data_IF_280341847074
#
_entry.id   IF_280341847074
#
_cell.length_a   1.000
_cell.length_b   1.000
_cell.length_c   1.000
_cell.angle_alpha   90.00
_cell.angle_beta   90.00
_cell.angle_gamma   90.00
#
_symmetry.space_group_name_H-M   'P 1'
#
loop_
_entity.id
_entity.type
_entity.pdbx_description
1 polymer ?
#
# COMPACT_ATOMS: atom_id res chain seq x y z
N UNK A 1 -48.39 -50.66 48.63
CA UNK A 1 -46.78 -50.34 47.51
C UNK A 1 -47.45 -50.06 46.25
N UNK A 2 -46.40 -48.73 46.10
CA UNK A 2 -45.63 -48.00 45.32
C UNK A 2 -45.47 -48.68 44.11
N UNK A 3 -45.53 -48.07 42.41
CA UNK A 3 -44.62 -46.65 42.50
C UNK A 3 -45.16 -46.50 40.89
N UNK A 4 -45.43 -45.26 41.14
CA UNK A 4 -44.88 -43.94 40.02
C UNK A 4 -44.20 -44.98 38.89
N UNK A 5 -44.46 -44.37 37.73
CA UNK A 5 -42.97 -44.35 36.49
C UNK A 5 -43.96 -44.00 35.16
N UNK A 6 -44.42 -42.85 34.88
CA UNK A 6 -44.97 -42.34 33.50
C UNK A 6 -44.64 -40.98 33.83
N UNK A 7 -43.37 -40.38 33.69
CA UNK A 7 -43.11 -39.11 32.75
C UNK A 7 -41.45 -39.44 33.05
N UNK A 8 -40.85 -40.05 32.19
CA UNK A 8 -39.23 -39.84 31.41
C UNK A 8 -39.11 -40.38 29.77
N UNK A 9 -39.55 -39.64 29.24
CA UNK A 9 -39.26 -39.68 27.72
C UNK A 9 -39.88 -38.32 27.15
N UNK A 10 -39.34 -36.95 27.83
CA UNK A 10 -39.37 -35.98 27.39
C UNK A 10 -38.16 -34.99 27.59
N UNK A 11 -36.83 -35.37 28.27
CA UNK A 11 -36.31 -34.55 28.87
C UNK A 11 -34.62 -35.29 27.47
N UNK A 12 -34.26 -36.13 26.95
CA UNK A 12 -33.50 -36.38 25.92
C UNK A 12 -33.21 -34.92 24.69
N UNK A 13 -34.28 -35.11 24.65
CA UNK A 13 -34.81 -33.66 23.06
C UNK A 13 -34.52 -32.42 23.52
N UNK A 14 -34.74 -31.71 24.69
CA UNK A 14 -34.51 -30.72 25.44
C UNK A 14 -32.71 -30.44 25.54
N UNK A 15 -31.85 -31.52 26.00
CA UNK A 15 -30.68 -31.21 26.05
C UNK A 15 -30.05 -31.20 24.62
N UNK A 16 -30.08 -31.39 23.44
CA UNK A 16 -29.79 -30.78 22.32
C UNK A 16 -29.59 -29.62 21.28
N UNK A 17 -30.54 -28.59 22.00
CA UNK A 17 -30.41 -27.54 21.65
C UNK A 17 -29.36 -26.40 21.95
N UNK A 18 -28.70 -27.10 23.05
CA UNK A 18 -28.09 -26.02 23.93
C UNK A 18 -26.47 -25.72 23.53
N UNK A 19 -25.60 -26.51 22.89
CA UNK A 19 -24.21 -26.18 23.26
C UNK A 19 -24.24 -26.35 21.43
N UNK A 20 -24.48 -25.72 20.27
CA UNK A 20 -23.83 -24.89 19.47
C UNK A 20 -22.73 -24.22 19.33
N UNK A 21 -21.41 -24.28 18.87
CA UNK A 21 -20.02 -23.60 19.12
C UNK A 21 -20.51 -21.87 19.57
N UNK A 22 -19.81 -21.70 20.70
CA UNK A 22 -19.85 -20.53 21.24
C UNK A 22 -18.86 -19.21 20.78
N UNK A 23 -19.56 -18.35 20.04
CA UNK A 23 -18.45 -17.23 19.42
C UNK A 23 -17.11 -17.34 20.47
N UNK A 24 -15.94 -16.72 19.92
CA UNK A 24 -15.05 -16.94 20.59
C UNK A 24 -14.74 -15.86 21.58
N UNK A 25 -15.37 -14.53 20.59
CA UNK A 25 -15.34 -13.51 20.52
C UNK A 25 -14.15 -12.20 20.01
N UNK A 26 -13.05 -13.31 19.03
CA UNK A 26 -12.09 -12.57 18.19
C UNK A 26 -12.86 -12.84 16.45
N UNK A 27 -12.89 -12.17 16.18
CA UNK A 27 -13.26 -12.34 15.23
C UNK A 27 -12.26 -13.14 13.77
N UNK A 28 -10.68 -13.18 13.86
CA UNK A 28 -10.07 -13.92 13.58
C UNK A 28 -10.10 -15.33 13.26
N UNK A 29 -11.11 -15.48 14.62
CA UNK A 29 -11.42 -17.21 14.79
C UNK A 29 -13.18 -17.41 14.57
N UNK A 30 -13.67 -16.06 14.46
CA UNK A 30 -15.07 -16.60 14.26
C UNK A 30 -15.86 -16.18 12.70
N UNK A 31 -14.93 -15.33 11.72
CA UNK A 31 -15.06 -15.62 10.94
C UNK A 31 -14.74 -16.13 9.62
N UNK A 32 -15.42 -16.69 9.10
CA UNK A 32 -15.02 -17.47 7.71
C UNK A 32 -14.86 -16.26 5.94
N UNK A 33 -14.51 -16.75 4.89
CA UNK A 33 -14.44 -16.04 3.86
C UNK A 33 -14.02 -14.64 3.90
N UNK A 34 -13.17 -14.58 4.32
CA UNK A 34 -12.74 -13.39 5.02
C UNK A 34 -12.13 -12.36 4.05
N UNK A 35 -12.38 -11.42 4.03
CA UNK A 35 -11.49 -10.01 3.12
C UNK A 35 -10.95 -9.06 3.55
N UNK A 36 -10.06 -8.80 3.59
CA UNK A 36 -9.04 -7.76 4.38
C UNK A 36 -9.04 -6.92 3.53
N UNK A 37 -9.85 -5.31 3.48
CA UNK A 37 -9.41 -4.30 2.95
C UNK A 37 -8.57 -3.37 3.29
N UNK A 38 -7.66 -2.78 2.68
CA UNK A 38 -6.79 -1.37 3.46
C UNK A 38 -6.30 -0.48 2.32
N UNK A 39 -6.20 0.81 2.95
CA UNK A 39 -6.52 2.01 2.05
C UNK A 39 -5.31 2.86 3.09
N UNK A 40 -4.66 3.74 2.14
CA UNK A 40 -4.08 4.86 2.98
C UNK A 40 -4.92 5.63 3.81
N UNK A 41 -6.39 5.91 3.21
CA UNK A 41 -7.39 6.85 3.65
C UNK A 41 -7.94 6.61 5.41
N UNK A 42 -7.80 5.34 5.95
CA UNK A 42 -8.24 4.77 6.83
C UNK A 42 -7.32 3.75 7.62
N UNK A 43 -8.71 2.82 8.16
CA UNK A 43 -7.89 1.76 8.79
C UNK A 43 -8.39 0.57 8.18
N UNK A 44 -7.76 -0.48 8.52
CA UNK A 44 -8.44 -1.99 7.58
C UNK A 44 -9.63 -2.25 7.61
N UNK A 45 -10.59 -2.37 6.59
CA UNK A 45 -11.71 -3.35 6.95
C UNK A 45 -11.65 -4.56 7.02
N UNK A 46 -12.70 -5.30 8.21
CA UNK A 46 -12.14 -6.83 7.53
C UNK A 46 -13.79 -7.32 7.07
N UNK A 47 -13.91 -8.02 6.25
CA UNK A 47 -15.19 -8.29 5.65
C UNK A 47 -14.77 -9.65 6.29
N UNK A 48 -16.26 -9.99 6.70
CA UNK A 48 -16.32 -12.10 6.49
C UNK A 48 -17.80 -12.31 7.28
N UNK A 49 -17.78 -13.50 7.01
CA UNK A 49 -19.34 -14.33 7.32
C UNK A 49 -18.80 -15.16 8.47
N UNK A 50 -20.21 -15.00 9.64
CA UNK A 50 -19.61 -16.02 10.28
C UNK A 50 -19.74 -17.92 10.05
N UNK A 51 -18.47 -18.23 10.76
CA UNK A 51 -18.28 -19.51 10.70
C UNK A 51 -19.56 -20.55 10.98
N UNK A 52 -19.52 -21.85 10.06
CA UNK A 52 -20.17 -22.46 10.14
C UNK A 52 -21.06 -22.67 11.39
N UNK A 53 -22.24 -22.88 11.71
CA UNK A 53 -22.89 -22.88 13.23
C UNK A 53 -22.51 -21.88 14.47
N UNK A 54 -22.18 -20.84 13.62
CA UNK A 54 -22.18 -19.73 14.55
C UNK A 54 -23.22 -18.65 13.84
N UNK A 55 -23.59 -18.10 14.78
CA UNK A 55 -24.74 -17.09 14.82
C UNK A 55 -24.70 -15.58 14.39
N UNK A 56 -24.60 -15.24 13.28
CA UNK A 56 -23.54 -13.59 12.85
C UNK A 56 -23.89 -12.50 14.39
N UNK A 57 -25.43 -12.43 14.60
CA UNK A 57 -25.67 -11.59 15.68
C UNK A 57 -24.80 -11.68 17.23
N UNK A 58 -25.02 -13.10 17.29
CA UNK A 58 -23.64 -13.54 18.63
C UNK A 58 -22.52 -13.10 18.42
N UNK A 59 -21.89 -13.36 16.97
CA UNK A 59 -20.62 -13.27 16.50
C UNK A 59 -20.19 -11.37 16.79
N UNK A 60 -21.18 -10.92 15.96
CA UNK A 60 -21.25 -9.01 16.13
C UNK A 60 -20.98 -8.95 17.74
N UNK A 61 -21.74 -8.98 18.45
CA UNK A 61 -22.56 -8.65 19.87
C UNK A 61 -21.52 -9.21 20.23
N UNK A 62 -20.41 -10.54 20.81
CA UNK A 62 -19.74 -10.82 21.37
C UNK A 62 -17.95 -10.55 20.88
N UNK A 63 -18.11 -9.68 19.73
CA UNK A 63 -17.02 -8.81 19.32
C UNK A 63 -16.25 -7.84 20.10
N UNK A 64 -15.18 -8.45 20.95
CA UNK A 64 -14.53 -7.52 21.90
C UNK A 64 -13.03 -7.48 21.48
N UNK A 65 -13.15 -7.99 20.33
CA UNK A 65 -11.38 -7.66 19.92
C UNK A 65 -10.82 -6.27 19.90
N UNK A 66 -9.68 -6.67 20.56
CA UNK A 66 -9.09 -5.18 20.73
C UNK A 66 -8.67 -4.34 19.38
N UNK A 67 -8.98 -2.79 19.33
CA UNK A 67 -8.60 -2.17 18.08
C UNK A 67 -9.53 -1.82 17.41
N UNK A 68 -10.91 -2.94 17.21
CA UNK A 68 -12.26 -2.71 16.62
C UNK A 68 -12.51 -1.39 17.02
N UNK A 69 -12.73 -0.17 15.95
CA UNK A 69 -13.57 1.07 16.36
C UNK A 69 -14.42 1.29 15.22
N UNK A 70 -14.68 0.31 14.31
CA UNK A 70 -16.38 0.26 14.23
C UNK A 70 -17.03 -1.06 13.70
N UNK A 71 -17.92 -1.49 13.85
CA UNK A 71 -18.49 -2.94 13.76
C UNK A 71 -19.86 -1.99 13.27
N UNK A 72 -20.12 -3.15 12.02
CA UNK A 72 -21.30 -3.04 11.01
C UNK A 72 -21.99 -4.71 10.69
N UNK A 73 -23.06 -4.69 11.03
CA UNK A 73 -23.88 -6.31 11.11
C UNK A 73 -24.35 -6.14 9.65
N UNK A 74 -24.69 -6.77 9.07
CA UNK A 74 -25.48 -7.12 7.55
C UNK A 74 -26.50 -7.94 7.66
N UNK A 75 -27.62 -8.04 7.92
CA UNK A 75 -28.56 -8.65 8.20
C UNK A 75 -30.05 -8.60 7.53
N UNK A 76 -31.13 -9.14 7.17
CA UNK A 76 -32.27 -8.93 6.81
C UNK A 76 -33.27 -7.98 7.15
N UNK A 77 -33.70 -7.58 6.97
CA UNK A 77 -35.21 -6.65 6.81
C UNK A 77 -35.34 -7.00 8.42
N UNK A 78 -36.41 -8.06 8.53
CA UNK A 78 -36.95 -8.64 9.87
C UNK A 78 -35.81 -8.95 10.81
N UNK A 79 -34.57 -9.29 10.98
CA UNK A 79 -33.69 -9.02 11.99
C UNK A 79 -33.12 -7.69 12.82
N UNK A 80 -33.18 -6.65 11.92
CA UNK A 80 -32.36 -5.82 12.04
C UNK A 80 -32.92 -5.07 12.85
N UNK A 81 -34.03 -4.49 13.38
CA UNK A 81 -34.35 -4.07 14.68
C UNK A 81 -33.98 -5.42 15.96
N UNK A 82 -34.06 -6.28 15.55
CA UNK A 82 -33.28 -7.01 16.90
C UNK A 82 -31.88 -6.72 17.04
N UNK A 83 -31.33 -6.54 15.93
CA UNK A 83 -29.47 -6.81 15.54
C UNK A 83 -29.65 -4.77 16.21
N UNK A 84 -29.99 -4.13 16.16
CA UNK A 84 -30.02 -3.04 16.56
C UNK A 84 -29.78 -2.76 17.80
N UNK A 85 -30.98 -3.68 18.70
CA UNK A 85 -30.87 -3.57 19.97
C UNK A 85 -30.06 -4.38 21.13
N UNK A 86 -29.73 -5.59 20.40
CA UNK A 86 -28.55 -6.28 20.88
C UNK A 86 -27.16 -5.84 20.81
N UNK A 87 -26.78 -4.74 19.55
CA UNK A 87 -25.85 -4.07 19.69
C UNK A 87 -25.37 -3.14 20.33
N UNK A 88 -26.69 -1.96 20.91
CA UNK A 88 -26.43 -1.37 21.39
C UNK A 88 -26.51 -1.18 22.85
N UNK A 89 -26.99 -2.84 23.45
CA UNK A 89 -27.02 -3.17 24.56
C UNK A 89 -25.97 -3.85 25.15
N UNK A 90 -25.19 -5.16 24.33
CA UNK A 90 -24.36 -5.78 24.67
C UNK A 90 -23.09 -5.73 23.95
N UNK A 91 -22.54 -5.05 23.12
CA UNK A 91 -21.40 -4.19 22.66
C UNK A 91 -21.34 -2.84 23.11
N UNK A 92 -21.23 -2.02 24.79
CA UNK A 92 -21.27 -1.00 24.88
C UNK A 92 -19.47 -0.76 24.55
N UNK A 93 -18.90 0.22 23.46
CA UNK A 93 -18.09 0.86 23.58
C UNK A 93 -17.01 0.98 21.97
N UNK A 94 -17.85 0.19 20.99
CA UNK A 94 -17.82 -0.02 19.65
C UNK A 94 -19.08 0.83 19.13
N UNK A 95 -18.70 1.76 18.27
CA UNK A 95 -19.62 2.28 17.30
C UNK A 95 -20.22 1.26 16.56
N UNK A 96 -21.34 1.02 16.66
CA UNK A 96 -21.92 -0.30 15.93
C UNK A 96 -23.08 0.08 14.37
N UNK A 97 -23.19 -0.16 13.81
CA UNK A 97 -24.04 0.04 12.80
C UNK A 97 -24.67 -1.73 12.04
N UNK A 98 -26.54 -1.09 12.04
CA UNK A 98 -26.84 -2.43 11.41
C UNK A 98 -27.38 -1.64 9.96
N UNK A 99 -27.04 -2.56 8.50
CA UNK A 99 -27.19 -2.01 7.33
C UNK A 99 -28.47 -3.37 6.88
N UNK A 100 -29.53 -2.99 5.89
CA UNK A 100 -30.03 -4.26 5.73
C UNK A 100 -29.56 -4.50 4.46
N UNK A 101 -29.86 -5.96 4.49
CA UNK A 101 -29.16 -6.65 3.14
C UNK A 101 -29.33 -8.29 3.14
N UNK A 102 -29.52 -8.41 1.79
CA UNK A 102 -30.02 -9.71 1.82
C UNK A 102 -28.61 -10.38 1.45
N UNK A 103 -27.54 -10.38 2.09
CA UNK A 103 -26.39 -11.09 2.55
C UNK A 103 -26.07 -10.55 4.01
N UNK A 104 -26.12 -11.60 4.92
CA UNK A 104 -25.44 -11.69 5.81
C UNK A 104 -23.99 -11.58 5.98
N UNK A 105 -23.33 -10.74 6.39
CA UNK A 105 -22.05 -10.07 6.75
C UNK A 105 -21.66 -9.21 7.75
N UNK A 106 -20.57 -9.74 8.33
CA UNK A 106 -19.85 -8.53 9.35
C UNK A 106 -18.44 -7.99 8.74
N UNK A 107 -18.82 -6.66 9.20
CA UNK A 107 -17.58 -5.87 9.31
C UNK A 107 -16.62 -5.17 9.89
N UNK A 108 -15.80 -4.93 10.15
CA UNK A 108 -15.45 -4.20 11.35
C UNK A 108 -13.67 -3.61 10.29
N UNK A 109 -13.84 -2.37 11.51
CA UNK A 109 -12.62 -1.61 10.95
C UNK A 109 -11.87 -1.58 11.75
N UNK A 110 -10.30 -1.26 12.18
CA UNK A 110 -9.55 -1.60 12.70
C UNK A 110 -8.30 -1.34 11.93
N UNK A 111 -7.41 -0.51 12.97
CA UNK A 111 -6.10 0.37 12.89
C UNK A 111 -4.76 -0.84 12.74
N UNK A 112 -5.39 -2.07 13.48
CA UNK A 112 -4.42 -2.73 13.26
C UNK A 112 -3.65 -4.09 11.80
N UNK A 113 -3.99 -4.09 11.15
CA UNK A 113 -3.87 -4.30 9.84
C UNK A 113 -2.66 -2.64 8.96
N UNK A 114 -1.50 -2.84 8.29
CA UNK A 114 -1.05 -1.38 7.44
C UNK A 114 -0.73 -2.35 6.05
N UNK A 115 -0.16 -1.30 5.28
CA UNK A 115 0.11 -1.92 4.49
C UNK A 115 0.93 -1.01 3.86
N UNK A 116 2.08 -1.49 3.13
CA UNK A 116 3.22 -0.27 1.85
C UNK A 116 3.27 -1.12 1.10
N UNK A 117 3.69 -0.29 -0.59
CA UNK A 117 4.42 -0.98 -1.39
C UNK A 117 5.81 -0.86 -1.60
N UNK A 118 6.63 -1.86 -1.66
CA UNK A 118 7.51 -2.04 -1.76
C UNK A 118 8.37 -2.42 -3.30
N UNK A 119 8.91 -1.13 -3.89
CA UNK A 119 9.65 -1.78 -4.92
C UNK A 119 11.04 -1.93 -5.20
N UNK A 120 11.74 -2.81 -6.09
CA UNK A 120 13.15 -3.44 -5.78
C UNK A 120 13.34 -3.00 -7.97
N UNK A 121 14.65 -3.33 -8.07
CA UNK A 121 15.27 -3.47 -9.40
C UNK A 121 16.82 -3.87 -9.08
N UNK A 122 17.27 -4.89 -10.19
CA UNK A 122 18.41 -4.95 -10.13
C UNK A 122 19.03 -5.32 -11.84
N UNK A 123 20.21 -5.33 -12.30
CA UNK A 123 20.82 -5.25 -13.40
C UNK A 123 20.58 -6.66 -13.67
N UNK A 124 19.95 -7.60 -15.01
CA UNK A 124 19.93 -9.19 -15.42
C UNK A 124 20.42 -8.97 -16.84
N UNK A 125 21.57 -8.53 -16.54
CA UNK A 125 22.46 -9.16 -18.50
C UNK A 125 22.09 -7.21 -18.82
N UNK A 126 21.39 -7.80 -20.13
CA UNK A 126 21.09 -6.25 -21.11
C UNK A 126 19.66 -6.20 -20.52
N UNK A 127 18.85 -6.74 -19.50
CA UNK A 127 17.67 -6.08 -19.20
C UNK A 127 18.05 -5.81 -17.28
N UNK A 128 16.62 -4.76 -17.46
CA UNK A 128 16.71 -4.92 -15.68
C UNK A 128 15.34 -5.64 -14.89
N UNK A 129 15.63 -6.29 -14.31
CA UNK A 129 14.80 -7.29 -13.21
C UNK A 129 13.78 -6.01 -12.41
N UNK A 130 12.61 -6.43 -12.20
CA UNK A 130 11.49 -5.02 -11.81
C UNK A 130 10.87 -6.11 -10.76
N UNK A 131 10.86 -6.06 -9.81
CA UNK A 131 9.92 -6.16 -8.73
C UNK A 131 9.02 -5.47 -7.77
N UNK A 132 7.96 -5.79 -7.90
CA UNK A 132 6.89 -4.66 -6.75
C UNK A 132 6.55 -5.61 -5.70
N UNK A 133 6.42 -5.44 -4.37
CA UNK A 133 5.94 -6.48 -3.29
C UNK A 133 4.60 -5.41 -2.91
N UNK A 134 3.90 -5.83 -2.15
CA UNK A 134 3.14 -5.10 -0.71
C UNK A 134 3.78 -5.92 0.66
N UNK A 135 3.94 -4.93 1.77
CA UNK A 135 4.29 -5.45 3.01
C UNK A 135 3.34 -5.32 3.70
N UNK A 136 2.49 -6.26 3.92
CA UNK A 136 1.23 -6.23 4.96
C UNK A 136 1.91 -6.36 6.67
N UNK A 137 1.89 -5.32 7.36
CA UNK A 137 1.46 -5.12 8.87
C UNK A 137 0.47 -5.74 9.57
N UNK A 138 0.77 -6.89 10.16
CA UNK A 138 -0.60 -7.09 11.23
C UNK A 138 0.24 -7.15 12.47
N UNK A 139 -0.24 -6.07 13.60
CA UNK A 139 -0.13 -5.88 14.98
C UNK A 139 -1.40 -6.11 16.18
N UNK A 140 -2.40 -6.70 15.09
CA UNK A 140 -3.49 -7.25 15.89
C UNK A 140 -3.11 -7.98 17.07
N UNK A 141 -1.97 -8.99 17.24
CA UNK A 141 -1.63 -10.37 17.93
C UNK A 141 -2.16 -11.28 17.42
N UNK A 142 -3.60 -11.45 16.72
CA UNK A 142 -4.12 -12.53 15.95
C UNK A 142 -3.31 -13.06 14.40
N UNK A 143 -3.60 -14.69 14.38
CA UNK A 143 -3.49 -14.93 13.11
C UNK A 143 -4.97 -14.53 12.20
N UNK A 144 -5.05 -13.69 10.82
CA UNK A 144 -6.21 -13.71 10.21
C UNK A 144 -5.87 -15.04 9.38
N UNK A 145 -7.03 -16.07 9.26
CA UNK A 145 -6.80 -16.97 8.66
C UNK A 145 -7.78 -17.17 7.13
N UNK A 146 -7.37 -17.76 6.11
CA UNK A 146 -7.64 -18.27 4.70
C UNK A 146 -8.09 -16.34 4.39
N UNK A 147 -7.69 -15.23 3.84
CA UNK A 147 -7.83 -14.03 4.14
C UNK A 147 -8.21 -13.42 2.65
N UNK A 148 -9.01 -13.22 1.96
CA UNK A 148 -8.43 -12.77 0.65
C UNK A 148 -8.15 -10.58 1.06
N UNK A 149 -7.02 -10.00 0.48
CA UNK A 149 -7.02 -8.81 0.61
C UNK A 149 -6.95 -8.28 -0.82
N UNK A 150 -7.58 -6.97 -0.28
CA UNK A 150 -7.80 -5.83 -0.82
C UNK A 150 -7.28 -4.70 -0.60
N UNK A 151 -6.40 -3.68 -1.88
CA UNK A 151 -5.86 -2.61 -1.75
C UNK A 151 -6.04 -1.65 -2.14
N UNK A 152 -6.60 -0.74 -1.90
CA UNK A 152 -7.41 0.51 -2.49
C UNK A 152 -6.68 1.64 -2.84
N UNK A 153 -6.78 2.76 -3.38
CA UNK A 153 -5.77 4.04 -3.63
C UNK A 153 -6.87 4.94 -2.72
N UNK A 154 -6.38 6.05 -2.25
CA UNK A 154 -7.25 7.04 -1.46
C UNK A 154 -8.82 7.40 -2.17
N UNK A 155 -9.24 7.28 -3.33
CA UNK A 155 -10.17 7.36 -3.64
C UNK A 155 -11.20 6.00 -3.95
N UNK A 156 -10.82 4.84 -3.13
CA UNK A 156 -11.41 3.64 -3.26
C UNK A 156 -11.21 2.34 -4.86
N UNK A 157 -10.59 3.37 -5.51
CA UNK A 157 -10.26 1.94 -6.44
C UNK A 157 -9.39 1.22 -5.90
N UNK A 158 -9.95 -0.10 -6.48
CA UNK A 158 -9.04 -1.36 -6.08
C UNK A 158 -7.77 -1.28 -7.08
N UNK A 159 -6.81 -1.10 -6.38
CA UNK A 159 -5.11 -1.20 -7.09
C UNK A 159 -4.86 -2.65 -7.38
N UNK A 160 -5.40 -3.49 -5.85
CA UNK A 160 -4.32 -4.72 -5.92
C UNK A 160 -5.31 -5.68 -5.01
N UNK A 161 -5.32 -7.45 -5.63
CA UNK A 161 -5.67 -8.04 -4.82
C UNK A 161 -4.88 -9.24 -4.71
N UNK A 162 -5.16 -10.67 -3.65
CA UNK A 162 -4.73 -11.30 -3.65
C UNK A 162 -5.44 -12.37 -4.74
N UNK A 163 -4.65 -13.47 -5.18
CA UNK A 163 -5.25 -14.28 -6.53
C UNK A 163 -5.73 -15.54 -5.75
N UNK A 164 -5.25 -15.69 -4.34
CA UNK A 164 -6.43 -16.50 -3.24
C UNK A 164 -6.33 -16.24 -2.04
N UNK A 165 -6.45 -17.48 -1.18
CA UNK A 165 -6.45 -17.21 0.50
C UNK A 165 -5.06 -17.09 0.90
N UNK A 166 -4.70 -16.25 1.43
CA UNK A 166 -3.50 -16.31 2.80
C UNK A 166 -4.17 -16.16 4.24
N UNK A 167 -2.96 -16.72 4.71
CA UNK A 167 -2.90 -16.49 6.39
C UNK A 167 -1.79 -14.99 6.88
N UNK A 168 -2.64 -14.28 7.35
CA UNK A 168 -1.75 -13.04 7.91
C UNK A 168 -1.64 -13.21 9.16
N UNK A 169 -0.55 -13.49 9.52
CA UNK A 169 0.14 -13.97 11.45
C UNK A 169 0.58 -12.59 11.21
N UNK A 170 0.70 -12.27 12.96
CA UNK A 170 1.22 -11.49 13.11
C UNK A 170 2.72 -10.63 12.97
N UNK A 171 2.64 -9.71 12.73
CA UNK A 171 4.06 -9.00 11.95
C UNK A 171 4.07 -8.40 10.50
N UNK A 172 5.18 -8.50 10.14
CA UNK A 172 5.35 -8.55 8.49
C UNK A 172 5.25 -9.48 7.63
N UNK A 173 4.36 -9.59 6.63
CA UNK A 173 3.75 -10.15 5.63
C UNK A 173 4.25 -9.89 4.18
N UNK A 174 5.18 -10.16 3.55
CA UNK A 174 5.52 -10.25 1.91
C UNK A 174 4.75 -10.76 1.24
N UNK A 175 3.86 -9.80 0.49
CA UNK A 175 3.40 -10.33 -0.71
C UNK A 175 3.36 -9.75 -1.72
N UNK A 176 4.11 -11.05 -2.99
CA UNK A 176 4.64 -10.17 -4.43
C UNK A 176 3.32 -10.07 -5.23
N UNK A 177 3.97 -8.56 -5.61
CA UNK A 177 2.21 -7.85 -6.18
C UNK A 177 2.72 -8.14 -8.16
N UNK A 178 3.85 -7.92 -8.70
CA UNK A 178 4.18 -7.98 -10.39
C UNK A 178 5.74 -8.20 -9.82
N UNK A 179 5.77 -9.15 -10.99
CA UNK A 179 7.51 -9.49 -11.40
C UNK A 179 7.84 -9.65 -12.47
N UNK A 180 8.67 -8.66 -13.21
CA UNK A 180 8.72 -8.44 -14.50
C UNK A 180 10.26 -8.22 -15.25
N UNK A 181 10.14 -8.31 -16.35
CA UNK A 181 11.82 -7.58 -16.89
C UNK A 181 11.97 -6.57 -17.84
N UNK A 182 12.03 -5.51 -17.30
CA UNK A 182 12.03 -3.95 -18.69
C UNK A 182 13.63 -3.75 -19.24
N UNK A 183 13.37 -3.50 -20.35
CA UNK A 183 14.86 -3.11 -21.44
C UNK A 183 15.31 -1.67 -20.86
N UNK A 184 16.29 -1.30 -20.34
CA UNK A 184 17.30 -0.21 -19.94
C UNK A 184 16.86 1.14 -21.04
N UNK A 185 16.80 2.01 -20.49
CA UNK A 185 17.09 3.34 -22.36
C UNK A 185 17.96 4.19 -21.70
N UNK A 186 18.48 5.16 -22.49
CA UNK A 186 19.67 5.84 -22.63
C UNK A 186 19.50 6.69 -20.94
N UNK A 187 20.34 6.64 -20.19
CA UNK A 187 20.25 8.00 -18.73
C UNK A 187 19.86 9.00 -19.38
N UNK A 188 19.34 9.65 -17.88
CA UNK A 188 18.77 10.89 -18.31
C UNK A 188 19.37 12.06 -17.02
N UNK A 189 19.91 12.93 -17.16
CA UNK A 189 20.26 14.05 -15.97
C UNK A 189 19.36 15.10 -16.45
N UNK A 190 18.58 14.49 -15.37
CA UNK A 190 17.33 15.72 -15.39
C UNK A 190 17.25 17.08 -13.88
N UNK A 191 16.85 18.07 -14.60
CA UNK A 191 16.69 19.18 -13.52
C UNK A 191 15.04 19.19 -12.87
N UNK A 192 15.02 19.82 -11.65
CA UNK A 192 13.89 19.65 -10.98
C UNK A 192 12.88 18.49 -11.29
N UNK A 193 13.19 17.07 -11.52
CA UNK A 193 12.68 15.66 -11.73
C UNK A 193 13.32 15.08 -11.60
N UNK A 194 13.14 13.83 -11.00
CA UNK A 194 11.87 13.89 -10.05
C UNK A 194 12.66 14.69 -8.53
N UNK A 195 13.17 15.26 -8.58
CA UNK A 195 13.54 16.12 -7.28
C UNK A 195 13.20 17.37 -7.54
N UNK A 196 12.10 17.91 -6.56
CA UNK A 196 12.02 18.93 -6.88
C UNK A 196 12.74 20.91 -7.00
N UNK A 197 14.16 20.71 -6.35
CA UNK A 197 14.64 21.53 -6.93
C UNK A 197 16.22 21.56 -6.68
N UNK A 198 16.50 20.09 -7.66
CA UNK A 198 18.12 19.22 -8.11
C UNK A 198 18.18 19.11 -9.40
N UNK A 199 19.47 18.53 -9.30
CA UNK A 199 19.74 17.46 -10.50
C UNK A 199 19.35 16.17 -10.22
N UNK A 200 18.96 15.16 -11.04
CA UNK A 200 19.11 13.66 -10.49
C UNK A 200 19.51 12.62 -11.78
N UNK A 201 20.35 12.06 -11.51
CA UNK A 201 20.74 11.30 -12.36
C UNK A 201 19.41 9.67 -12.79
N UNK A 202 18.77 9.37 -13.94
CA UNK A 202 17.97 8.78 -13.95
C UNK A 202 18.23 7.60 -14.76
N UNK A 203 17.45 6.41 -14.89
CA UNK A 203 17.85 5.15 -16.00
C UNK A 203 16.38 4.80 -16.10
N UNK A 204 15.80 5.63 -17.49
CA UNK A 204 14.44 4.88 -17.71
C UNK A 204 14.34 3.58 -18.63
N UNK A 205 13.39 2.78 -17.74
CA UNK A 205 13.10 1.42 -17.95
C UNK A 205 12.04 1.02 -19.07
N UNK A 206 11.91 0.61 -20.22
CA UNK A 206 10.59 0.05 -21.01
C UNK A 206 10.16 -1.28 -20.22
N UNK A 207 9.09 -1.18 -19.77
CA UNK A 207 8.59 -2.27 -18.73
C UNK A 207 7.01 -2.49 -19.06
N UNK A 208 6.25 -3.06 -20.21
CA UNK A 208 5.24 -3.36 -20.58
C UNK A 208 4.40 -3.75 -19.76
N UNK A 209 5.68 -5.01 -18.99
CA UNK A 209 4.56 -6.24 -18.31
C UNK A 209 4.99 -5.82 -16.79
N UNK A 210 4.86 -4.46 -16.46
CA UNK A 210 4.59 -3.87 -15.25
C UNK A 210 3.43 -3.95 -14.77
N UNK A 211 2.84 -4.40 -13.51
CA UNK A 211 1.40 -3.84 -13.37
C UNK A 211 1.20 -2.60 -12.66
N UNK A 212 -0.08 -2.45 -11.87
CA UNK A 212 -0.29 -0.92 -11.24
C UNK A 212 0.81 -0.23 -10.41
N UNK A 213 1.48 0.64 -9.99
CA UNK A 213 2.35 1.36 -9.24
C UNK A 213 1.34 2.16 -8.05
N UNK A 214 2.04 1.47 -7.15
CA UNK A 214 0.67 2.39 -5.78
C UNK A 214 1.68 3.43 -5.34
N UNK A 215 1.33 4.93 -5.20
CA UNK A 215 1.84 5.45 -4.62
C UNK A 215 1.51 5.48 -3.16
N UNK A 216 2.76 4.87 -2.35
CA UNK A 216 2.45 4.50 -0.99
C UNK A 216 2.74 5.48 -0.05
N UNK A 217 3.05 7.24 -0.72
CA UNK A 217 3.11 7.97 0.11
C UNK A 217 4.66 7.97 0.65
N UNK A 218 5.96 7.40 0.22
CA UNK A 218 7.16 7.48 -0.13
C UNK A 218 7.46 8.52 -1.14
N UNK A 219 8.24 9.31 -0.55
CA UNK A 219 9.04 10.39 -1.58
C UNK A 219 8.80 9.96 -2.56
N UNK A 220 8.55 10.67 -3.78
CA UNK A 220 8.07 10.18 -5.37
C UNK A 220 9.80 10.40 -5.99
N UNK A 221 10.84 10.05 -4.86
CA UNK A 221 12.22 10.49 -5.71
C UNK A 221 12.99 9.58 -6.27
N UNK A 222 12.09 8.35 -6.02
CA UNK A 222 13.04 6.89 -6.70
C UNK A 222 12.45 6.19 -7.93
N UNK A 223 11.23 5.91 -7.71
CA UNK A 223 10.56 5.38 -9.33
C UNK A 223 9.24 6.17 -9.46
N UNK A 224 9.52 6.52 -10.65
CA UNK A 224 8.23 6.96 -11.40
C UNK A 224 7.72 6.17 -12.40
N UNK A 225 6.09 5.95 -12.78
CA UNK A 225 5.47 5.50 -13.93
C UNK A 225 5.20 6.37 -14.91
N UNK A 226 5.57 6.55 -16.18
CA UNK A 226 4.83 7.61 -17.51
C UNK A 226 4.95 6.27 -18.71
N UNK A 227 3.25 5.87 -18.53
CA UNK A 227 3.23 5.18 -20.22
C UNK A 227 3.69 3.85 -19.06
N UNK A 228 4.44 2.93 -19.76
CA UNK A 228 5.23 1.58 -19.49
C UNK A 228 6.63 1.57 -19.13
N UNK A 229 6.70 3.07 -19.32
CA UNK A 229 8.30 3.63 -18.59
C UNK A 229 8.34 3.72 -17.14
N UNK A 230 8.93 2.84 -16.37
CA UNK A 230 9.89 2.99 -14.88
C UNK A 230 11.15 3.83 -15.31
N UNK A 231 11.08 4.84 -13.92
CA UNK A 231 12.01 5.65 -14.02
C UNK A 231 13.10 5.78 -13.07
N UNK A 232 13.71 4.91 -12.39
CA UNK A 232 14.96 4.74 -11.59
C UNK A 232 16.39 5.45 -11.48
N UNK A 233 16.65 5.20 -9.94
CA UNK A 233 18.40 6.15 -10.03
C UNK A 233 18.99 5.59 -10.60
N UNK A 234 20.11 6.40 -11.40
CA UNK A 234 20.77 5.01 -11.83
C UNK A 234 21.92 4.81 -11.12
N UNK A 235 22.31 3.19 -11.37
CA UNK A 235 23.23 2.64 -10.19
C UNK A 235 24.37 2.81 -10.03
N UNK A 236 24.95 3.53 -10.67
CA UNK A 236 26.26 3.83 -11.25
C UNK A 236 26.76 5.72 -11.63
N UNK A 237 25.79 6.58 -11.31
CA UNK A 237 25.91 7.83 -11.33
C UNK A 237 25.32 8.74 -10.31
N UNK A 238 26.64 9.11 -9.32
CA UNK A 238 26.15 10.11 -8.40
C UNK A 238 26.24 11.37 -8.57
N UNK A 239 24.89 12.26 -8.75
CA UNK A 239 24.78 13.67 -8.49
C UNK A 239 25.36 14.59 -7.46
N UNK A 240 26.06 15.05 -7.25
CA UNK A 240 26.27 16.41 -6.30
C UNK A 240 25.96 17.52 -6.90
N UNK A 241 25.22 18.73 -5.47
CA UNK A 241 24.98 19.74 -5.92
C UNK A 241 25.18 21.15 -4.72
N UNK A 242 25.92 22.02 -4.94
CA UNK A 242 26.55 23.16 -3.90
C UNK A 242 25.43 23.99 -4.73
N UNK A 243 24.88 25.07 -3.28
CA UNK A 243 23.86 25.86 -3.77
C UNK A 243 24.60 27.38 -3.31
N UNK A 244 24.81 28.68 -3.65
CA UNK A 244 24.53 29.80 -3.49
C UNK A 244 23.68 30.83 -3.45
N UNK A 245 23.03 31.49 -2.32
CA UNK A 245 22.02 32.25 -2.84
C UNK A 245 22.55 33.52 -3.41
N UNK A 246 22.09 34.05 -4.70
CA UNK A 246 22.17 35.54 -5.00
C UNK A 246 21.39 36.26 -4.79
N UNK A 247 21.13 37.99 -5.44
CA UNK A 247 20.37 39.07 -4.85
C UNK A 247 18.61 38.82 -5.52
N UNK A 248 18.84 37.55 -6.64
CA UNK A 248 17.76 37.16 -7.12
C UNK A 248 17.34 35.93 -7.42
N UNK A 249 18.19 34.99 -6.90
CA UNK A 249 17.65 33.75 -6.65
C UNK A 249 18.93 33.23 -6.44
N UNK A 250 19.60 31.79 -7.21
CA UNK A 250 20.53 31.17 -6.69
C UNK A 250 21.41 30.65 -7.61
N UNK A 251 22.85 30.60 -7.12
CA UNK A 251 23.59 29.50 -8.12
C UNK A 251 24.30 28.35 -7.88
N UNK A 252 24.08 27.53 -8.49
CA UNK A 252 24.47 26.23 -7.92
C UNK A 252 25.83 25.41 -8.97
N UNK A 253 26.56 25.25 -8.43
CA UNK A 253 27.73 24.32 -8.82
C UNK A 253 27.20 22.30 -8.55
N UNK A 254 27.29 21.68 -9.80
CA UNK A 254 26.49 20.42 -9.94
C UNK A 254 27.83 19.92 -10.11
N UNK A 255 28.06 18.55 -9.90
CA UNK A 255 29.30 17.54 -10.10
C UNK A 255 28.30 16.23 -10.54
N UNK A 256 28.78 15.70 -11.74
CA UNK A 256 28.16 14.20 -12.17
C UNK A 256 29.18 13.35 -11.88
N UNK A 257 29.49 12.16 -11.58
CA UNK A 257 30.30 11.36 -11.01
C UNK A 257 29.53 9.62 -11.73
N UNK A 258 30.20 9.34 -12.64
CA UNK A 258 30.17 8.03 -13.11
C UNK A 258 31.23 7.35 -12.34
N UNK A 259 30.77 5.97 -11.42
CA UNK A 259 31.52 4.79 -10.82
C UNK A 259 31.63 3.70 -11.31
N UNK A 260 31.18 3.89 -13.26
CA UNK A 260 31.20 3.14 -14.26
C UNK A 260 32.75 2.95 -15.05
N UNK A 261 33.47 2.10 -15.33
CA UNK A 261 34.58 2.30 -16.64
C UNK A 261 33.42 2.25 -18.08
N UNK A 262 32.44 1.40 -17.87
CA UNK A 262 31.41 1.81 -19.27
C UNK A 262 31.56 3.18 -19.64
N UNK A 263 32.02 3.76 -21.20
CA UNK A 263 31.36 4.91 -21.68
C UNK A 263 30.02 4.75 -21.59
N UNK A 264 29.09 6.07 -21.12
CA UNK A 264 27.83 6.29 -21.54
C UNK A 264 27.51 7.60 -22.01
N UNK A 265 26.36 7.80 -23.15
CA UNK A 265 26.04 8.92 -23.34
C UNK A 265 24.74 9.45 -22.40
N UNK A 266 24.89 10.17 -21.75
CA UNK A 266 23.91 10.97 -20.58
C UNK A 266 22.97 11.83 -21.37
N UNK A 267 21.73 11.84 -21.81
CA UNK A 267 21.27 12.77 -21.96
C UNK A 267 20.87 13.98 -20.93
N UNK A 268 20.77 15.35 -21.47
CA UNK A 268 20.52 16.76 -19.74
C UNK A 268 19.07 17.03 -20.65
N UNK A 269 18.12 16.89 -19.70
CA UNK A 269 16.85 17.21 -19.59
C UNK A 269 16.84 18.26 -18.98
N UNK A 270 16.42 19.46 -18.73
CA UNK A 270 15.60 20.43 -18.45
C UNK A 270 14.16 20.85 -18.64
N UNK A 271 13.49 21.36 -17.03
CA UNK A 271 12.30 21.30 -17.23
C UNK A 271 11.62 22.58 -18.30
N UNK A 272 10.11 22.42 -19.14
CA UNK A 272 10.16 23.62 -20.04
C UNK A 272 9.66 24.96 -19.25
N UNK A 273 8.95 24.48 -17.73
CA UNK A 273 8.63 25.31 -17.00
C UNK A 273 8.98 25.56 -15.73
N UNK A 274 9.98 26.57 -14.82
CA UNK A 274 10.16 26.91 -13.87
C UNK A 274 8.96 27.30 -12.77
N UNK A 275 9.33 26.87 -11.92
CA UNK A 275 8.02 27.63 -10.65
C UNK A 275 8.28 28.60 -10.52
N UNK A 276 7.22 29.77 -10.61
CA UNK A 276 7.59 30.95 -10.31
C UNK A 276 7.51 32.23 -11.66
N UNK A 277 7.96 31.34 -12.71
CA UNK A 277 8.32 32.15 -13.88
C UNK A 277 9.98 32.41 -14.02
N UNK A 278 10.63 31.77 -12.34
CA UNK A 278 11.93 31.11 -12.51
C UNK A 278 12.81 31.29 -14.16
N UNK A 279 13.40 31.34 -14.03
CA UNK A 279 14.67 31.60 -15.58
C UNK A 279 16.10 30.59 -15.16
N UNK A 280 16.11 30.02 -15.72
CA UNK A 280 17.57 28.87 -15.67
C UNK A 280 18.50 29.38 -16.65
N UNK A 281 19.47 29.48 -16.40
CA UNK A 281 21.06 29.67 -17.39
C UNK A 281 21.65 28.60 -16.80
N UNK A 282 22.01 27.23 -17.48
CA UNK A 282 22.78 26.38 -17.30
C UNK A 282 23.76 26.44 -18.35
N UNK A 283 24.99 26.05 -17.93
CA UNK A 283 25.91 25.96 -18.89
C UNK A 283 26.38 24.64 -18.99
N UNK A 284 25.45 23.99 -19.24
CA UNK A 284 25.83 21.86 -19.37
C UNK A 284 25.89 21.60 -20.99
N UNK A 285 26.32 21.02 -21.84
CA UNK A 285 25.68 20.55 -22.99
C UNK A 285 24.40 19.63 -22.83
N UNK A 286 23.83 19.17 -23.81
CA UNK A 286 22.11 18.56 -24.17
C UNK A 286 22.88 17.07 -23.76
N UNK A 287 24.10 16.95 -23.96
CA UNK A 287 24.81 14.80 -23.76
C UNK A 287 26.02 15.02 -23.19
N UNK A 288 25.98 14.58 -22.34
CA UNK A 288 27.06 14.26 -21.15
C UNK A 288 27.85 12.72 -21.80
N UNK A 289 29.26 13.08 -21.94
CA UNK A 289 29.71 11.86 -22.20
C UNK A 289 30.47 11.63 -21.00
N UNK A 290 30.33 10.48 -20.30
CA UNK A 290 30.78 9.94 -18.58
C UNK A 290 31.41 8.74 -19.03
N UNK A 291 32.61 8.11 -18.09
CA UNK A 291 32.92 6.82 -18.10
C UNK A 291 33.96 6.67 -19.22
N UNK A 292 34.52 5.21 -19.62
CA UNK A 292 36.01 4.56 -19.80
C UNK A 292 36.86 5.15 -18.64
N UNK A 293 37.03 5.95 -17.55
CA UNK A 293 37.94 5.75 -16.32
C UNK A 293 36.77 5.57 -14.90
N UNK A 294 37.09 4.55 -13.94
CA UNK A 294 36.41 4.82 -13.40
C UNK A 294 36.71 6.16 -12.36
N UNK A 295 35.31 6.66 -11.68
CA UNK A 295 35.85 7.95 -11.18
C UNK A 295 35.54 9.55 -12.10
N UNK A 296 35.69 9.21 -14.01
CA UNK A 296 35.07 10.00 -14.65
C UNK A 296 33.88 10.97 -13.88
N UNK A 297 34.21 12.07 -14.19
CA UNK A 297 33.23 13.71 -13.82
C UNK A 297 33.35 14.56 -14.45
N UNK A 298 32.42 15.28 -14.13
CA UNK A 298 32.06 16.66 -15.19
C UNK A 298 31.53 17.77 -13.57
N UNK A 299 31.65 18.68 -13.83
CA UNK A 299 31.05 19.75 -12.80
C UNK A 299 30.89 21.06 -13.92
N UNK A 300 29.76 21.62 -13.73
CA UNK A 300 29.34 22.49 -14.61
C UNK A 300 28.00 23.38 -13.87
N UNK A 301 27.94 24.46 -13.89
CA UNK A 301 27.52 25.78 -13.16
C UNK A 301 25.72 25.90 -13.81
N UNK A 302 25.12 26.42 -13.04
CA UNK A 302 24.13 26.85 -13.45
C UNK A 302 23.28 28.04 -12.42
N UNK A 303 22.42 28.70 -13.09
CA UNK A 303 21.76 29.94 -12.24
C UNK A 303 20.24 29.91 -12.65
N UNK A 304 19.61 29.80 -11.49
CA UNK A 304 18.45 30.29 -11.23
C UNK A 304 17.91 31.71 -10.94
N UNK A 305 17.26 32.50 -11.83
CA UNK A 305 16.89 33.57 -11.10
C UNK A 305 15.61 33.90 -11.13
N UNK A 306 15.08 34.61 -10.38
CA UNK A 306 13.70 34.95 -10.18
C UNK A 306 13.21 36.41 -10.68
N UNK A 307 12.04 36.63 -11.89
CA UNK A 307 12.02 37.37 -11.84
C UNK A 307 11.38 38.64 -10.97
N UNK A 308 11.83 39.85 -11.17
CA UNK A 308 11.42 41.12 -9.72
C UNK A 308 10.01 41.27 -10.08
N UNK A 309 9.29 41.17 -8.99
CA UNK A 309 7.80 42.12 -9.12
C UNK A 309 8.34 43.54 -9.09
N UNK A 310 7.97 43.88 -10.84
CA UNK A 310 7.88 45.70 -10.98
C UNK A 310 6.97 46.24 -9.94
#
# INVERSE_FOLDING_TARGET
>A
MRVFHAILFAVPALLASGCGPRPTGLLSTDLDSVVVTVSPAGPASIEGIARNGLDPLAVAARSSESGIIRLELRCQAGDSARAASVLLGEAPGIPSVVIVSDREKIVADLPGIRWEPRYTWSPDGRYIHLEANVILENSTDQTWRGVTMRILDSDGLNLASTTGRIDLPPGDTVIPWWNTRGTPLAPVLSYSWPTPAGWAAVLPILAPGAGPFIDGGQPKEWFLVSGDTLWVPHPSITVTSSTTQVPRGYEMETTVVSGSETRMAIRVVYPRTLQSGAVAGFEVPDTLILGGDAGSSLTFTGRITYPGRG
#
